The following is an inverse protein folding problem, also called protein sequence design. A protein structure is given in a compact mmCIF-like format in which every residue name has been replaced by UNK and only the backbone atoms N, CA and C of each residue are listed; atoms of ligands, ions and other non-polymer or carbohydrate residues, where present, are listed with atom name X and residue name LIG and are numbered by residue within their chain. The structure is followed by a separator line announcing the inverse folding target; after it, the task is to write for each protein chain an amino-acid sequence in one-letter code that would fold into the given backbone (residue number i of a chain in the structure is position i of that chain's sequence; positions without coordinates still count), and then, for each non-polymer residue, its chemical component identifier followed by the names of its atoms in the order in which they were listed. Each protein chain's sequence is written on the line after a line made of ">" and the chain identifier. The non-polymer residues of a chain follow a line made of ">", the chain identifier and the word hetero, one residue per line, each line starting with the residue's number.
data_IF_564081092578
#
_entry.id   IF_564081092578
#
_cell.length_a   1.000
_cell.length_b   1.000
_cell.length_c   1.000
_cell.angle_alpha   90.00
_cell.angle_beta   90.00
_cell.angle_gamma   90.00
#
_symmetry.space_group_name_H-M   'P 1'
#
loop_
_entity.id
_entity.type
_entity.pdbx_description
1 polymer ?
#
# COMPACT_ATOMS: atom_id res chain seq x y z
N UNK A 1 -12.36 8.88 19.91
CA UNK A 1 -11.69 7.63 19.98
C UNK A 1 -11.57 7.00 18.69
N UNK A 2 -10.87 7.03 17.62
CA UNK A 2 -11.03 6.54 15.71
C UNK A 2 -10.99 5.16 16.28
N UNK A 3 -12.09 4.14 15.53
CA UNK A 3 -12.07 2.88 15.67
C UNK A 3 -10.98 2.38 15.19
N UNK A 4 -10.21 1.43 15.70
CA UNK A 4 -9.11 0.47 14.84
C UNK A 4 -9.09 0.15 13.68
N UNK A 5 -10.66 -0.12 13.24
CA UNK A 5 -11.09 -0.53 11.90
C UNK A 5 -11.01 0.45 10.89
N UNK A 6 -11.02 1.54 11.15
CA UNK A 6 -11.02 2.84 10.16
C UNK A 6 -9.07 3.30 9.88
N UNK A 7 -8.22 2.66 10.63
CA UNK A 7 -7.03 2.75 10.55
C UNK A 7 -5.80 1.70 10.25
N UNK A 8 -6.79 0.04 10.03
CA UNK A 8 -6.84 -1.23 9.91
C UNK A 8 -5.99 -1.07 8.13
N UNK A 9 -6.96 -0.55 7.20
CA UNK A 9 -6.16 -0.11 5.60
C UNK A 9 -4.81 0.61 5.64
N UNK A 10 -4.65 1.42 6.45
CA UNK A 10 -3.74 2.38 6.38
C UNK A 10 -2.58 1.40 6.76
N UNK A 11 -2.56 0.98 8.22
CA UNK A 11 -1.69 0.04 8.79
C UNK A 11 -1.26 -0.57 7.71
N UNK A 12 -2.12 -1.33 7.13
CA UNK A 12 -1.53 -2.68 6.90
C UNK A 12 -0.78 -2.01 5.12
N UNK A 13 -0.52 -1.06 4.90
CA UNK A 13 -0.30 -0.35 3.13
C UNK A 13 1.18 0.15 4.27
N UNK A 14 1.66 0.78 5.01
CA UNK A 14 2.38 1.27 5.41
C UNK A 14 3.38 0.21 6.82
N UNK A 15 2.62 -1.08 7.01
CA UNK A 15 3.13 -1.94 7.18
C UNK A 15 4.51 -2.60 6.06
N UNK A 16 3.25 -3.18 4.66
CA UNK A 16 4.03 -3.58 3.72
C UNK A 16 5.13 -2.27 3.15
N UNK A 17 4.80 -1.50 3.19
CA UNK A 17 6.10 -0.37 2.39
C UNK A 17 7.11 -0.05 2.99
N UNK A 18 7.40 -0.37 4.85
CA UNK A 18 8.18 -0.43 5.54
C UNK A 18 9.10 -1.39 5.20
N UNK A 19 8.18 -2.92 5.50
CA UNK A 19 8.95 -3.95 4.89
C UNK A 19 9.83 -4.09 3.20
N UNK A 20 8.77 -3.77 2.26
CA UNK A 20 9.14 -4.29 1.27
C UNK A 20 9.96 -2.67 0.37
N UNK A 21 10.06 -1.88 0.80
CA UNK A 21 10.57 -0.97 0.16
C UNK A 21 11.52 -0.24 0.87
N UNK A 22 10.91 0.75 1.90
CA UNK A 22 11.75 1.82 3.26
C UNK A 22 12.77 1.03 3.83
N UNK A 23 12.85 -0.16 4.48
CA UNK A 23 14.07 -0.29 4.75
C UNK A 23 15.02 -1.75 4.26
N UNK A 24 14.88 -1.96 2.49
CA UNK A 24 16.41 -2.18 1.72
C UNK A 24 16.50 -1.25 0.78
N UNK A 25 15.96 0.73 1.36
CA UNK A 25 16.80 1.41 0.44
C UNK A 25 17.32 2.43 1.35
N UNK A 26 17.92 2.87 1.27
CA UNK A 26 18.67 4.74 1.61
C UNK A 26 18.35 5.38 0.90
N UNK A 27 17.69 6.76 1.33
CA UNK A 27 16.90 7.60 0.38
C UNK A 27 17.82 9.19 1.00
N UNK A 28 18.66 9.52 -0.29
CA UNK A 28 19.33 10.69 -0.13
C UNK A 28 18.65 11.89 -0.09
N UNK A 29 17.66 12.62 -0.40
CA UNK A 29 16.65 13.23 -0.20
C UNK A 29 15.22 12.97 0.10
N UNK A 30 14.81 13.91 0.23
CA UNK A 30 13.46 13.89 0.74
C UNK A 30 12.06 13.04 -0.79
N UNK A 31 12.33 13.93 -1.87
CA UNK A 31 12.03 13.57 -2.90
C UNK A 31 11.80 12.44 -3.35
N UNK A 32 13.45 11.59 -3.38
CA UNK A 32 13.63 9.93 -3.52
C UNK A 32 12.18 9.22 -2.67
N UNK A 33 12.24 10.07 -1.00
CA UNK A 33 11.37 9.10 -0.90
C UNK A 33 9.98 8.99 -1.58
N UNK A 34 9.93 10.21 -1.61
CA UNK A 34 8.21 10.99 -2.15
C UNK A 34 8.04 9.78 -3.30
N UNK A 35 8.89 10.30 -4.42
CA UNK A 35 8.61 9.11 -5.59
C UNK A 35 8.35 7.41 -5.10
N UNK A 36 9.17 7.25 -4.31
CA UNK A 36 9.03 5.87 -3.72
C UNK A 36 7.96 5.39 -3.32
N UNK A 37 7.42 6.14 -2.67
CA UNK A 37 5.81 6.31 -1.97
C UNK A 37 4.60 6.18 -2.47
N UNK A 38 5.29 7.14 -3.76
CA UNK A 38 3.84 7.40 -4.96
C UNK A 38 4.02 5.58 -5.95
N UNK A 39 5.49 5.40 -5.95
CA UNK A 39 5.35 4.26 -6.59
C UNK A 39 4.82 3.02 -6.53
N UNK A 40 5.31 2.80 -4.39
CA UNK A 40 4.45 1.71 -4.00
C UNK A 40 2.92 2.21 -3.91
N UNK A 41 2.60 3.12 -3.55
CA UNK A 41 1.31 3.19 -3.82
C UNK A 41 0.18 2.98 -5.55
N UNK A 42 1.01 2.81 -6.47
CA UNK A 42 0.52 2.23 -7.51
C UNK A 42 0.44 0.97 -7.87
N UNK A 43 1.40 0.30 -7.15
CA UNK A 43 1.87 -1.06 -7.43
C UNK A 43 1.23 -1.75 -6.28
N UNK A 44 0.77 -0.82 -4.72
CA UNK A 44 0.03 -1.56 -4.17
C UNK A 44 -1.77 -1.39 -4.13
N UNK A 45 -2.13 -0.84 -5.11
CA UNK A 45 -3.82 -0.78 -5.89
C UNK A 45 -3.66 -1.56 -7.25
N UNK A 46 -3.10 -1.43 -8.17
CA UNK A 46 -3.12 -1.83 -9.36
C UNK A 46 -2.42 -3.55 -9.41
N UNK A 47 -1.30 -3.78 -9.00
CA UNK A 47 -0.83 -5.04 -8.96
C UNK A 47 -0.50 -6.14 -7.44
N UNK A 48 -0.84 -5.14 -6.37
CA UNK A 48 -0.46 -6.41 -4.97
C UNK A 48 -2.14 -7.10 -4.86
N UNK A 49 -1.90 -8.43 -5.52
CA UNK A 49 -3.05 -9.35 -5.20
C UNK A 49 -2.98 -9.85 -3.79
N UNK A 50 -4.03 -9.21 -3.24
CA UNK A 50 -4.74 -9.37 -1.34
C UNK A 50 -5.40 -11.19 -1.61
N UNK A 51 -5.05 -11.85 -0.78
CA UNK A 51 -6.10 -13.64 -0.63
C UNK A 51 -7.07 -12.84 0.08
N UNK A 52 -7.45 -11.77 1.25
CA UNK A 52 -8.24 -11.28 1.71
C UNK A 52 -9.33 -10.66 0.97
N UNK A 53 -9.17 -10.30 -0.76
CA UNK A 53 -9.89 -9.90 -1.47
C UNK A 53 -10.12 -11.13 -2.69
N UNK A 54 -10.10 -12.10 -2.33
CA UNK A 54 -10.66 -13.16 -3.43
C UNK A 54 -9.26 -13.46 -4.36
N UNK A 55 -8.02 -12.97 -4.16
CA UNK A 55 -7.21 -13.24 -5.03
C UNK A 55 -7.49 -11.85 -6.19
N UNK A 56 -7.40 -10.83 -5.57
CA UNK A 56 -7.82 -9.24 -6.50
C UNK A 56 -6.72 -8.54 -5.78
N UNK A 57 -6.21 -7.75 -6.50
CA UNK A 57 -6.06 -5.90 -6.32
C UNK A 57 -6.79 -5.42 -5.71
N UNK A 58 -6.88 -4.11 -4.80
CA UNK A 58 -7.84 -3.00 -4.60
C UNK A 58 -8.18 -2.38 -5.10
N UNK A 59 -7.93 -2.56 -6.80
CA UNK A 59 -8.34 -1.83 -7.88
C UNK A 59 -9.48 -2.33 -8.46
N UNK A 60 -8.55 -4.07 -8.88
CA UNK A 60 -10.13 -5.14 -9.34
C UNK A 60 -11.04 -4.95 -8.40
N UNK A 61 -10.98 -5.41 -7.05
CA UNK A 61 -11.90 -5.84 -5.76
C UNK A 61 -12.80 -4.29 -6.00
N UNK A 62 -12.28 -3.50 -6.11
CA UNK A 62 -13.20 -1.79 -6.25
C UNK A 62 -14.35 -1.78 -7.60
N UNK A 63 -13.77 -2.27 -8.55
CA UNK A 63 -14.41 -2.70 -10.07
C UNK A 63 -15.50 -3.57 -9.97
N UNK A 64 -15.57 -4.32 -9.08
CA UNK A 64 -16.07 -5.93 -8.77
C UNK A 64 -17.32 -5.25 -8.26
N UNK A 65 -17.09 -4.51 -7.30
CA UNK A 65 -18.28 -3.73 -6.25
C UNK A 65 -19.13 -2.65 -6.95
N UNK A 66 -18.47 -2.07 -8.30
CA UNK A 66 -19.48 -1.19 -8.66
C UNK A 66 -20.50 -1.30 -9.53
#
# INVERSE_FOLDING_TARGET
>A
MGKCIDNAPIESFFGHFKTESYHLKKYRTYDELVTDVETYIDFYNTQRYQAKLNNLTPFEFRNQVA
#
